data_IF_952948831856
#
_entry.id   IF_952948831856
#
_cell.length_a   1.000
_cell.length_b   1.000
_cell.length_c   1.000
_cell.angle_alpha   90.00
_cell.angle_beta   90.00
_cell.angle_gamma   90.00
#
_symmetry.space_group_name_H-M   'P 1'
#
loop_
_entity.id
_entity.type
_entity.pdbx_description
1 polymer ?
#
# COMPACT_ATOMS: atom_id res chain seq x y z
N UNK A 1 -19.80 23.37 25.11
CA UNK A 1 -18.57 23.49 24.00
C UNK A 1 -18.20 23.15 22.88
N UNK A 2 -18.85 24.02 22.13
CA UNK A 2 -18.66 23.30 20.45
C UNK A 2 -17.03 23.22 20.47
N UNK A 3 -16.13 22.18 20.31
CA UNK A 3 -14.88 22.13 19.52
C UNK A 3 -15.14 23.20 18.18
N UNK A 4 -14.34 24.33 17.60
CA UNK A 4 -14.03 24.35 16.19
C UNK A 4 -13.78 23.27 15.19
N UNK A 5 -14.46 22.07 14.43
CA UNK A 5 -14.50 21.38 13.60
C UNK A 5 -14.07 22.13 12.37
N UNK A 6 -12.48 22.43 12.73
CA UNK A 6 -11.68 22.94 11.34
C UNK A 6 -11.48 21.77 9.96
N UNK A 7 -12.11 21.17 9.64
CA UNK A 7 -12.63 20.03 8.86
C UNK A 7 -12.63 21.28 7.82
N UNK A 8 -11.65 20.74 6.76
CA UNK A 8 -10.82 21.40 5.61
C UNK A 8 -12.58 21.29 4.34
N UNK A 9 -12.76 22.29 4.17
CA UNK A 9 -13.91 22.47 3.04
C UNK A 9 -13.81 22.08 1.75
N UNK A 10 -14.58 21.43 1.53
CA UNK A 10 -14.72 21.35 -0.31
C UNK A 10 -13.78 21.86 -1.09
N UNK A 11 -13.84 22.98 -0.79
CA UNK A 11 -13.02 23.83 -1.96
C UNK A 11 -11.53 23.72 -1.56
N UNK A 12 -10.96 24.03 0.15
CA UNK A 12 -9.82 23.44 0.28
C UNK A 12 -9.06 22.20 -0.17
N UNK A 13 -9.43 20.89 -0.50
CA UNK A 13 -9.47 20.07 -0.54
C UNK A 13 -8.77 19.73 -2.29
N UNK A 14 -9.63 21.13 -2.98
CA UNK A 14 -9.12 20.77 -4.65
C UNK A 14 -8.14 21.84 -4.57
N UNK A 15 -7.47 22.54 -3.58
CA UNK A 15 -6.32 23.67 -3.48
C UNK A 15 -5.30 23.01 -2.82
N UNK A 16 -5.39 21.41 -2.84
CA UNK A 16 -3.68 20.82 -1.80
C UNK A 16 -3.48 20.04 -3.16
N UNK A 17 -2.15 19.79 -3.32
CA UNK A 17 -1.52 18.74 -3.59
C UNK A 17 -1.47 17.62 -3.25
N UNK A 18 -2.33 16.89 -3.53
CA UNK A 18 -2.45 15.30 -3.19
C UNK A 18 -1.84 14.26 -3.61
N UNK A 19 -0.69 14.04 -2.55
CA UNK A 19 0.57 12.91 -3.12
C UNK A 19 0.44 12.14 -2.40
N UNK A 20 -1.00 11.65 -2.06
CA UNK A 20 -1.73 10.73 -1.20
C UNK A 20 -1.76 9.37 -2.33
N UNK A 21 -2.07 9.05 -3.54
CA UNK A 21 -3.01 8.57 -4.40
C UNK A 21 -2.81 6.70 -3.88
N UNK A 22 -1.54 6.74 -3.64
CA UNK A 22 -0.92 5.03 -3.03
C UNK A 22 -1.70 4.49 -1.64
N UNK A 23 -1.92 5.84 -1.06
CA UNK A 23 -2.56 5.75 0.08
C UNK A 23 -4.31 5.92 0.06
N UNK A 24 -4.71 6.68 -0.33
CA UNK A 24 -6.23 6.61 -0.82
C UNK A 24 -6.16 7.87 -2.27
N UNK A 25 -6.81 7.17 -3.21
CA UNK A 25 -7.10 8.35 -4.09
C UNK A 25 -8.31 9.12 -4.25
N UNK A 26 -8.28 10.36 -4.66
CA UNK A 26 -9.32 11.28 -4.71
C UNK A 26 -10.21 11.20 -5.50
N UNK A 27 -11.35 10.28 -4.95
CA UNK A 27 -12.67 10.15 -5.92
C UNK A 27 -13.18 11.30 -7.00
N UNK A 28 -12.70 10.92 -8.31
CA UNK A 28 -13.70 11.46 -9.30
C UNK A 28 -15.03 12.28 -9.07
N UNK A 29 -15.22 13.28 -9.72
CA UNK A 29 -16.59 14.28 -9.04
C UNK A 29 -17.91 12.84 -9.31
N UNK A 30 -17.61 12.95 -10.40
CA UNK A 30 -18.47 11.23 -11.11
C UNK A 30 -18.55 10.30 -10.40
N UNK A 31 -17.36 10.09 -9.91
CA UNK A 31 -17.42 8.79 -8.88
C UNK A 31 -18.04 8.68 -7.26
N UNK A 32 -18.09 10.22 -7.11
CA UNK A 32 -18.63 10.26 -6.06
C UNK A 32 -20.08 10.56 -6.02
N UNK A 33 -20.19 11.22 -6.74
CA UNK A 33 -21.96 11.34 -7.36
C UNK A 33 -22.83 10.36 -7.75
N UNK A 34 -22.42 8.82 -8.15
CA UNK A 34 -22.80 7.73 -8.18
C UNK A 34 -22.68 7.19 -6.83
N UNK A 35 -21.88 7.26 -6.00
CA UNK A 35 -21.74 6.62 -4.65
C UNK A 35 -22.93 7.27 -3.70
N UNK A 36 -23.03 8.37 -4.37
CA UNK A 36 -24.12 9.43 -3.27
C UNK A 36 -25.48 9.34 -3.86
N UNK A 37 -25.64 9.12 -4.93
CA UNK A 37 -26.85 8.65 -5.34
C UNK A 37 -27.12 7.11 -4.91
N UNK A 38 -26.36 6.19 -5.20
CA UNK A 38 -27.01 4.78 -4.72
C UNK A 38 -27.06 4.56 -2.99
N UNK A 39 -26.02 5.90 -2.20
CA UNK A 39 -26.75 5.60 -0.65
C UNK A 39 -27.98 6.03 -0.89
N UNK A 40 -28.70 7.08 -1.32
CA UNK A 40 -29.28 7.60 -0.92
C UNK A 40 -30.46 6.78 -1.71
N UNK A 41 -30.41 6.20 -2.80
CA UNK A 41 -31.36 5.07 -3.19
C UNK A 41 -31.72 3.98 -2.02
N UNK A 42 -30.62 3.61 -1.41
CA UNK A 42 -30.53 2.65 -0.37
C UNK A 42 -31.37 3.00 1.19
N UNK A 43 -31.07 4.08 1.58
CA UNK A 43 -31.84 5.13 2.65
C UNK A 43 -33.44 4.90 1.84
N UNK A 44 -33.87 5.01 0.98
CA UNK A 44 -35.15 5.39 0.57
C UNK A 44 -35.96 4.17 0.45
N UNK A 45 -35.16 3.32 -0.31
CA UNK A 45 -36.16 2.02 -0.76
C UNK A 45 -35.69 0.75 -0.38
N UNK A 46 -34.48 0.68 0.17
CA UNK A 46 -33.56 -0.46 0.80
C UNK A 46 -32.69 -1.48 -0.05
N UNK A 47 -31.58 -1.90 0.72
CA UNK A 47 -30.47 -2.27 -0.18
C UNK A 47 -31.29 -3.75 -1.48
N UNK A 48 -32.35 -4.13 -1.16
CA UNK A 48 -32.79 -4.95 -1.65
C UNK A 48 -33.57 -4.51 -3.15
N UNK A 49 -34.28 -2.96 -3.42
CA UNK A 49 -34.33 -2.60 -4.46
C UNK A 49 -33.11 -2.15 -5.30
N UNK A 50 -32.04 -1.39 -3.95
CA UNK A 50 -30.78 -1.22 -4.96
C UNK A 50 -30.19 -1.97 -5.76
N UNK A 51 -30.02 -3.38 -5.26
CA UNK A 51 -29.92 -4.60 -6.01
C UNK A 51 -30.15 -4.52 -6.99
N UNK A 52 -31.64 -4.66 -6.94
CA UNK A 52 -32.61 -4.84 -8.53
C UNK A 52 -32.59 -4.35 -9.54
N UNK A 53 -32.16 -2.75 -8.88
CA UNK A 53 -31.81 -1.43 -9.69
C UNK A 53 -30.46 -1.37 -10.14
N UNK A 54 -29.61 -1.90 -9.44
CA UNK A 54 -28.12 -1.77 -10.32
C UNK A 54 -27.83 -3.43 -10.92
N UNK A 55 -28.71 -4.13 -11.30
CA UNK A 55 -28.37 -5.74 -11.28
C UNK A 55 -27.62 -5.68 -12.65
N UNK A 56 -27.58 -5.37 -13.53
CA UNK A 56 -26.72 -5.50 -15.07
C UNK A 56 -25.26 -4.75 -14.23
N UNK A 57 -25.45 -3.97 -13.69
CA UNK A 57 -24.13 -2.86 -13.25
C UNK A 57 -23.13 -4.41 -12.13
N UNK A 58 -24.34 -4.90 -11.53
CA UNK A 58 -22.83 -6.10 -10.34
C UNK A 58 -23.25 -7.02 -11.08
N UNK A 59 -23.87 -7.62 -11.78
CA UNK A 59 -23.18 -8.66 -12.50
C UNK A 59 -22.71 -9.05 -14.02
N UNK A 60 -22.28 -7.94 -14.50
CA UNK A 60 -21.79 -8.11 -15.77
C UNK A 60 -20.95 -7.15 -15.83
N UNK A 61 -21.57 -5.80 -16.05
CA UNK A 61 -20.72 -4.74 -16.53
C UNK A 61 -19.30 -4.02 -15.79
N UNK A 62 -19.33 -4.63 -14.18
CA UNK A 62 -18.60 -4.14 -13.35
C UNK A 62 -17.35 -5.94 -13.81
N UNK A 63 -17.81 -6.43 -13.94
CA UNK A 63 -16.83 -7.55 -14.15
C UNK A 63 -16.55 -7.61 -15.69
N UNK A 64 -17.32 -7.23 -16.52
CA UNK A 64 -16.63 -6.92 -18.06
C UNK A 64 -15.31 -5.80 -18.29
N UNK A 65 -15.50 -4.61 -17.52
CA UNK A 65 -14.53 -3.52 -17.26
C UNK A 65 -13.35 -4.00 -16.30
N UNK A 66 -13.29 -5.36 -14.87
CA UNK A 66 -12.82 -5.83 -14.38
C UNK A 66 -11.57 -6.47 -15.53
N UNK A 67 -12.57 -7.75 -16.16
CA UNK A 67 -11.98 -8.53 -16.78
C UNK A 67 -10.28 -7.51 -17.76
N UNK A 68 -11.35 -6.55 -18.63
CA UNK A 68 -10.56 -5.68 -19.58
C UNK A 68 -9.07 -4.71 -19.08
N UNK A 69 -9.59 -4.99 -17.95
CA UNK A 69 -8.37 -3.98 -16.89
C UNK A 69 -7.20 -5.36 -16.54
N UNK A 70 -7.93 -6.53 -16.06
CA UNK A 70 -6.69 -7.40 -15.91
C UNK A 70 -6.52 -8.50 -17.09
N UNK A 71 -6.84 -8.23 -18.42
CA UNK A 71 -6.04 -9.30 -19.34
C UNK A 71 -6.95 -10.55 -19.10
N UNK A 72 -8.08 -10.76 -18.29
CA UNK A 72 -8.87 -11.60 -18.26
C UNK A 72 -10.34 -11.75 -18.54
N UNK A 73 -11.26 -13.00 -18.62
CA UNK A 73 -12.50 -13.16 -18.42
C UNK A 73 -13.14 -12.68 -17.60
N UNK A 74 -14.18 -12.19 -18.03
CA UNK A 74 -15.00 -11.38 -17.14
C UNK A 74 -15.34 -12.38 -15.82
N UNK A 75 -16.07 -13.67 -16.36
CA UNK A 75 -16.11 -14.71 -15.80
C UNK A 75 -14.95 -14.92 -14.51
N UNK A 76 -13.76 -14.68 -14.40
CA UNK A 76 -12.90 -15.23 -13.67
C UNK A 76 -12.96 -13.86 -12.56
N UNK A 77 -13.82 -12.93 -12.84
CA UNK A 77 -12.96 -11.76 -11.99
C UNK A 77 -14.07 -12.17 -10.45
N UNK A 78 -13.70 -11.66 -9.46
CA UNK A 78 -14.28 -11.86 -8.60
C UNK A 78 -14.47 -10.33 -7.39
N UNK A 79 -15.19 -10.25 -7.24
CA UNK A 79 -15.72 -8.91 -5.85
C UNK A 79 -15.20 -8.78 -4.77
N UNK A 80 -14.76 -8.32 -3.91
CA UNK A 80 -14.34 -8.50 -2.28
C UNK A 80 -14.22 -7.10 -1.84
N UNK A 81 -14.52 -7.25 -0.83
CA UNK A 81 -14.47 -6.21 0.08
C UNK A 81 -12.79 -5.63 0.19
N UNK A 82 -11.80 -5.82 -0.22
CA UNK A 82 -10.40 -5.74 -0.84
C UNK A 82 -9.97 -6.64 -0.80
N UNK A 83 -8.99 -6.16 -1.07
CA UNK A 83 -7.58 -7.65 -1.65
C UNK A 83 -7.45 -8.29 -0.90
N UNK A 84 -7.44 -7.85 0.89
CA UNK A 84 -6.65 -8.65 1.81
C UNK A 84 -8.11 -9.84 2.03
N UNK A 85 -9.19 -9.23 1.97
CA UNK A 85 -10.17 -10.58 2.00
C UNK A 85 -10.31 -11.86 0.54
N UNK A 86 -9.95 -11.66 -0.57
CA UNK A 86 -9.77 -12.38 -1.87
C UNK A 86 -8.51 -13.14 -1.10
N UNK A 87 -7.33 -12.39 -1.03
CA UNK A 87 -6.37 -13.23 -0.47
C UNK A 87 -6.76 -14.51 0.65
N UNK A 88 -7.69 -14.22 1.66
CA UNK A 88 -7.67 -14.60 2.85
C UNK A 88 -8.34 -16.19 2.32
N UNK A 89 -9.39 -15.74 1.43
CA UNK A 89 -10.81 -16.95 0.62
C UNK A 89 -9.68 -17.41 -0.46
N UNK A 90 -8.60 -17.46 -0.80
CA UNK A 90 -7.59 -18.23 -1.47
C UNK A 90 -7.11 -18.94 -1.03
N UNK A 91 -6.19 -18.56 0.19
CA UNK A 91 -5.39 -18.98 1.31
C UNK A 91 -6.09 -20.22 2.39
N UNK A 92 -7.31 -19.72 2.14
CA UNK A 92 -8.15 -21.13 2.90
C UNK A 92 -8.88 -21.51 2.35
N UNK A 93 -8.50 -22.14 0.81
CA UNK A 93 -8.28 -23.46 0.39
C UNK A 93 -6.90 -23.85 0.06
N UNK A 94 -6.16 -23.25 0.84
CA UNK A 94 -4.94 -24.10 0.60
C UNK A 94 -4.70 -25.66 1.40
N UNK A 95 -4.47 -26.80 0.91
CA UNK A 95 -4.39 -27.52 1.97
C UNK A 95 -3.01 -27.80 1.74
N UNK A 96 -1.95 -27.60 3.26
CA UNK A 96 -0.56 -27.68 3.20
C UNK A 96 -0.52 -28.52 4.64
N UNK A 97 0.71 -28.56 4.90
CA UNK A 97 1.16 -29.75 5.87
C UNK A 97 2.45 -29.41 6.41
N UNK A 98 3.26 -30.14 7.08
CA UNK A 98 4.34 -29.52 7.81
C UNK A 98 5.34 -29.54 7.19
N UNK A 99 5.72 -30.64 5.87
CA UNK A 99 6.64 -30.35 4.64
C UNK A 99 6.45 -29.27 3.46
N UNK A 100 5.69 -28.69 3.59
CA UNK A 100 5.28 -27.98 2.55
C UNK A 100 6.07 -26.34 3.21
N UNK A 101 5.94 -25.37 1.85
CA UNK A 101 7.30 -24.33 1.87
C UNK A 101 6.00 -23.22 1.62
N UNK A 102 6.26 -22.21 1.83
CA UNK A 102 5.42 -21.15 1.49
C UNK A 102 6.63 -20.04 1.34
N UNK A 103 6.21 -19.16 0.28
CA UNK A 103 7.44 -17.93 -0.03
C UNK A 103 6.84 -16.60 -0.28
N UNK A 104 7.22 -16.06 0.75
CA UNK A 104 6.93 -14.55 0.59
C UNK A 104 8.01 -13.55 0.20
N UNK A 105 7.52 -11.63 0.42
CA UNK A 105 8.63 -11.15 -0.45
C UNK A 105 9.28 -10.30 0.85
N UNK A 106 10.31 -9.63 1.05
CA UNK A 106 10.34 -8.47 1.72
C UNK A 106 9.19 -7.19 1.72
N UNK A 107 9.13 -7.09 0.33
CA UNK A 107 7.84 -6.02 0.31
C UNK A 107 6.12 -6.60 0.61
N UNK A 108 5.98 -8.00 0.86
CA UNK A 108 4.87 -8.28 1.32
C UNK A 108 4.18 -6.92 2.81
N UNK A 109 2.90 -6.68 2.13
CA UNK A 109 1.97 -6.05 3.17
C UNK A 109 1.64 -6.58 4.60
N UNK A 110 1.35 -5.81 5.76
CA UNK A 110 1.11 -6.21 6.51
C UNK A 110 -0.38 -7.71 6.34
N UNK A 111 -1.08 -7.31 5.57
CA UNK A 111 -2.58 -7.87 5.63
C UNK A 111 -2.21 -9.20 5.44
N UNK A 112 -1.47 -9.00 4.00
CA UNK A 112 -1.43 -10.86 3.42
C UNK A 112 -0.08 -11.50 4.27
N UNK A 113 1.03 -11.00 4.65
CA UNK A 113 1.84 -11.45 5.59
C UNK A 113 1.05 -12.11 6.92
N UNK A 114 0.19 -11.46 7.62
CA UNK A 114 -0.77 -12.01 8.55
C UNK A 114 -1.57 -12.82 8.19
N UNK A 115 -2.22 -13.69 7.24
CA UNK A 115 -2.42 -14.48 6.70
C UNK A 115 -2.00 -15.66 6.56
N UNK A 116 -0.16 -15.39 6.05
CA UNK A 116 0.42 -16.17 5.71
C UNK A 116 0.75 -17.10 6.91
N UNK A 117 1.06 -15.86 8.28
CA UNK A 117 1.31 -16.12 9.11
C UNK A 117 0.64 -17.12 10.07
N UNK A 118 -0.48 -16.80 9.90
CA UNK A 118 -2.01 -17.97 10.16
C UNK A 118 -1.95 -19.09 9.62
N UNK A 119 -1.81 -19.49 8.89
CA UNK A 119 -1.64 -20.40 7.79
C UNK A 119 -0.51 -21.12 8.29
N UNK A 120 0.46 -20.58 7.86
CA UNK A 120 1.66 -21.48 8.85
C UNK A 120 1.48 -21.85 9.92
N UNK A 121 0.98 -21.36 11.33
CA UNK A 121 0.37 -22.02 12.51
C UNK A 121 -0.39 -22.54 12.73
N UNK A 122 -1.51 -22.68 11.56
CA UNK A 122 -2.32 -24.14 11.67
C UNK A 122 -2.03 -25.16 11.00
N UNK A 123 -1.05 -25.23 9.85
CA UNK A 123 -0.80 -26.31 8.92
C UNK A 123 0.60 -26.70 9.59
N UNK A 124 1.46 -25.72 10.47
CA UNK A 124 2.90 -26.38 10.77
C UNK A 124 3.84 -26.06 9.72
N UNK A 125 3.43 -25.39 7.95
CA UNK A 125 4.44 -25.64 7.01
C UNK A 125 5.54 -24.15 7.46
N UNK A 126 6.74 -24.44 6.80
CA UNK A 126 7.43 -23.03 6.84
C UNK A 126 6.87 -22.48 5.91
N UNK A 127 7.30 -20.58 6.36
CA UNK A 127 7.22 -19.75 5.70
C UNK A 127 8.46 -19.22 5.56
N UNK A 128 8.76 -19.14 4.28
CA UNK A 128 10.96 -18.46 3.87
C UNK A 128 10.10 -16.94 3.42
N UNK A 129 11.41 -16.22 3.33
CA UNK A 129 11.27 -15.10 3.08
C UNK A 129 12.38 -15.01 1.75
N UNK A 130 11.99 -14.70 0.70
CA UNK A 130 13.04 -14.71 -0.64
C UNK A 130 13.76 -13.29 -0.46
N UNK A 131 14.92 -13.48 -0.96
CA UNK A 131 16.03 -12.65 -0.70
C UNK A 131 15.96 -11.45 -1.75
N UNK A 132 16.12 -10.35 -1.73
CA UNK A 132 16.31 -9.20 -2.20
C UNK A 132 18.12 -8.82 -2.78
N UNK A 133 18.46 -8.83 -4.09
CA UNK A 133 19.23 -8.43 -4.59
C UNK A 133 19.82 -7.33 -3.96
N UNK A 134 21.13 -7.11 -4.35
CA UNK A 134 21.75 -5.58 -3.45
C UNK A 134 21.56 -4.20 -3.89
N UNK A 135 20.36 -4.63 -5.50
CA UNK A 135 20.19 -3.49 -6.14
C UNK A 135 18.65 -3.56 -5.47
N UNK A 136 18.20 -4.27 -4.59
CA UNK A 136 16.74 -4.61 -4.12
C UNK A 136 15.82 -4.97 -4.84
N UNK A 137 16.00 -5.55 -6.31
CA UNK A 137 14.99 -6.46 -6.74
C UNK A 137 14.73 -7.75 -6.11
N UNK A 138 14.04 -8.93 -6.32
CA UNK A 138 13.81 -9.93 -6.14
C UNK A 138 15.14 -11.06 -6.81
N UNK A 139 15.79 -11.70 -5.92
CA UNK A 139 16.39 -12.62 -5.96
C UNK A 139 15.85 -13.76 -7.20
N UNK A 140 15.41 -13.68 -8.43
CA UNK A 140 15.17 -14.86 -8.98
C UNK A 140 16.02 -16.04 -8.98
N UNK A 141 17.27 -15.51 -9.20
CA UNK A 141 18.46 -16.61 -9.51
C UNK A 141 18.36 -17.72 -8.06
N UNK A 142 18.25 -16.89 -6.55
CA UNK A 142 17.57 -17.87 -5.81
C UNK A 142 16.85 -18.49 -5.55
N UNK A 143 15.63 -18.11 -6.26
CA UNK A 143 14.28 -18.63 -6.29
C UNK A 143 14.57 -19.95 -7.29
N UNK A 144 15.03 -19.52 -8.74
CA UNK A 144 15.30 -20.77 -9.66
C UNK A 144 16.54 -21.52 -8.29
N UNK A 145 16.77 -21.54 -7.89
CA UNK A 145 17.82 -22.92 -7.61
C UNK A 145 17.11 -23.15 -5.85
N UNK A 146 16.01 -22.75 -5.83
CA UNK A 146 15.48 -23.22 -4.31
C UNK A 146 14.17 -23.50 -4.55
N UNK A 147 13.44 -23.84 -5.95
CA UNK A 147 12.29 -24.20 -5.83
C UNK A 147 12.21 -25.47 -6.26
N UNK A 148 11.24 -26.48 -5.29
CA UNK A 148 11.11 -27.83 -5.40
C UNK A 148 9.93 -28.26 -4.95
N UNK A 149 9.81 -29.29 -4.92
CA UNK A 149 7.81 -29.73 -5.30
C UNK A 149 7.50 -29.55 -3.34
N UNK A 150 8.19 -29.12 -2.65
CA UNK A 150 7.56 -28.83 -0.88
C UNK A 150 7.20 -27.02 -1.01
N UNK A 151 7.38 -26.29 -2.24
CA UNK A 151 7.39 -24.74 -2.26
C UNK A 151 5.41 -24.95 -2.84
N UNK A 152 4.73 -24.74 -2.14
CA UNK A 152 3.60 -25.17 -2.35
C UNK A 152 2.49 -23.87 -2.12
N UNK A 153 2.92 -22.93 -1.91
CA UNK A 153 2.23 -21.66 -2.41
C UNK A 153 3.80 -20.20 -2.54
N UNK A 154 3.57 -19.20 -3.27
CA UNK A 154 4.50 -17.76 -3.15
C UNK A 154 3.84 -16.53 -3.83
N UNK A 155 3.22 -15.84 -2.65
CA UNK A 155 2.73 -15.03 -2.87
C UNK A 155 3.78 -13.80 -2.94
N UNK A 156 3.63 -12.28 -3.83
CA UNK A 156 4.21 -11.22 -4.34
C UNK A 156 3.82 -10.23 -4.38
N UNK A 157 4.00 -9.19 -4.23
CA UNK A 157 3.59 -8.12 -4.36
C UNK A 157 4.05 -7.44 -5.61
N UNK A 158 2.70 -7.08 -6.41
CA UNK A 158 3.49 -6.62 -7.84
C UNK A 158 4.43 -4.87 -7.91
N UNK A 159 3.94 -4.17 -6.20
CA UNK A 159 4.74 -2.70 -6.56
C UNK A 159 4.62 -2.66 -5.20
N UNK A 160 6.01 -2.62 -4.55
CA UNK A 160 5.66 -2.23 -3.39
C UNK A 160 5.12 -1.48 -2.47
N UNK A 161 4.67 -1.39 -1.50
CA UNK A 161 3.85 -0.01 -0.56
C UNK A 161 4.84 0.97 -0.19
N UNK A 162 5.99 0.22 0.35
CA UNK A 162 7.10 0.76 1.22
C UNK A 162 7.74 1.71 0.09
N UNK A 163 8.39 1.43 -1.04
CA UNK A 163 9.01 2.19 -1.80
C UNK A 163 8.63 2.31 -3.17
N UNK A 164 7.66 1.57 -3.70
CA UNK A 164 7.42 1.91 -5.29
C UNK A 164 8.26 1.10 -6.43
N UNK A 165 9.25 0.19 -5.87
CA UNK A 165 9.78 -0.82 -6.38
C UNK A 165 8.70 -1.56 -7.39
N UNK A 166 9.05 -2.09 -8.71
CA UNK A 166 8.03 -3.11 -9.34
C UNK A 166 8.46 -4.07 -9.27
N UNK A 167 8.33 -4.98 -8.92
CA UNK A 167 8.74 -6.82 -8.45
C UNK A 167 8.38 -7.29 -10.35
N UNK A 168 9.03 -8.11 -10.75
CA UNK A 168 9.53 -9.16 -11.94
C UNK A 168 8.09 -10.07 -11.81
N UNK A 169 7.07 -9.83 -11.63
CA UNK A 169 5.60 -10.75 -11.38
C UNK A 169 5.97 -11.69 -12.26
N UNK A 170 5.93 -11.30 -13.81
CA UNK A 170 5.69 -12.35 -15.01
C UNK A 170 6.85 -13.05 -14.83
N UNK A 171 8.17 -13.21 -14.43
CA UNK A 171 9.49 -13.59 -14.31
C UNK A 171 9.23 -14.78 -13.66
N UNK A 172 8.36 -14.19 -12.14
CA UNK A 172 8.38 -15.45 -11.41
C UNK A 172 6.90 -15.97 -11.74
N UNK A 173 6.09 -15.77 -12.30
CA UNK A 173 5.08 -16.72 -13.17
C UNK A 173 5.44 -18.06 -13.44
N UNK A 174 6.85 -17.32 -15.00
CA UNK A 174 7.38 -18.01 -15.77
C UNK A 174 8.47 -19.03 -14.80
N UNK A 175 8.82 -18.75 -13.70
CA UNK A 175 9.74 -19.48 -13.06
C UNK A 175 8.86 -20.69 -12.25
N UNK A 176 7.95 -20.40 -11.73
CA UNK A 176 7.08 -21.28 -11.00
C UNK A 176 5.98 -22.14 -11.97
N UNK A 177 5.69 -21.72 -13.03
CA UNK A 177 5.04 -22.68 -14.04
C UNK A 177 5.10 -24.08 -14.35
N UNK A 178 6.14 -24.60 -14.11
CA UNK A 178 6.80 -26.00 -14.59
C UNK A 178 6.30 -26.47 -12.84
N UNK A 179 6.19 -25.64 -11.97
CA UNK A 179 5.76 -26.37 -10.49
C UNK A 179 4.27 -26.25 -10.12
N UNK A 180 4.43 -26.92 -9.04
CA UNK A 180 3.12 -27.39 -8.27
C UNK A 180 2.37 -25.63 -7.23
N UNK A 181 3.79 -24.76 -7.30
CA UNK A 181 3.44 -23.75 -6.37
C UNK A 181 2.33 -23.14 -6.79
N UNK A 182 1.01 -22.93 -5.73
CA UNK A 182 0.01 -21.93 -6.39
C UNK A 182 0.67 -20.15 -6.14
N UNK A 183 0.72 -19.49 -7.20
CA UNK A 183 0.97 -18.35 -7.40
C UNK A 183 0.05 -16.88 -7.36
N UNK A 184 0.20 -16.67 -6.00
CA UNK A 184 -0.34 -15.07 -6.15
C UNK A 184 0.05 -13.77 -5.95
N UNK A 185 -0.62 -12.97 -6.74
CA UNK A 185 0.36 -11.71 -6.82
C UNK A 185 -0.95 -10.11 -6.32
N UNK A 186 -0.56 -9.25 -5.29
CA UNK A 186 -1.18 -8.47 -4.80
C UNK A 186 -0.60 -7.12 -5.74
N UNK A 187 -1.33 -6.71 -6.60
CA UNK A 187 -2.02 -5.95 -7.81
C UNK A 187 -2.38 -4.39 -7.25
N UNK A 188 -2.94 -4.09 -5.78
CA UNK A 188 -3.58 -3.09 -5.69
C UNK A 188 -2.57 -1.60 -5.53
N UNK A 189 -1.02 -2.23 -5.88
CA UNK A 189 -0.47 -0.43 -5.99
C UNK A 189 -0.17 -0.41 -7.58
N UNK A 190 -0.63 -1.43 -8.41
CA UNK A 190 -0.49 -1.74 -9.51
C UNK A 190 -1.35 -1.23 -10.71
N UNK A 191 -2.59 -1.66 -10.11
CA UNK A 191 -3.81 -1.45 -11.15
C UNK A 191 -4.13 0.28 -11.25
N UNK A 192 -4.62 0.73 -11.82
CA UNK A 192 -4.74 1.95 -12.73
C UNK A 192 -3.38 3.06 -12.52
N UNK A 193 -2.10 2.73 -12.35
CA UNK A 193 -0.72 3.03 -12.76
C UNK A 193 -0.26 2.47 -13.72
N UNK A 194 0.28 0.94 -13.77
CA UNK A 194 0.65 -0.26 -14.35
C UNK A 194 -0.34 -0.95 -15.23
N UNK A 195 0.13 -1.58 -16.46
CA UNK A 195 -0.71 -2.72 -17.04
C UNK A 195 -0.65 -3.57 -15.71
N UNK A 196 -1.57 -4.29 -15.73
CA UNK A 196 -1.91 -5.60 -15.07
C UNK A 196 -2.77 -6.65 -15.92
N UNK A 197 -1.77 -7.77 -16.10
CA UNK A 197 -1.88 -8.74 -16.68
C UNK A 197 -2.31 -10.24 -16.61
N UNK A 198 -3.24 -10.37 -16.31
CA UNK A 198 -2.94 -11.51 -14.70
C UNK A 198 -2.45 -13.20 -15.75
N UNK A 199 -2.99 -13.15 -17.05
CA UNK A 199 -2.85 -14.12 -17.96
C UNK A 199 -0.60 -14.02 -17.78
N UNK A 200 -0.71 -13.10 -18.01
CA UNK A 200 0.82 -13.15 -18.40
C UNK A 200 1.50 -13.26 -17.28
N UNK A 201 1.23 -13.24 -16.01
CA UNK A 201 1.53 -13.31 -14.72
C UNK A 201 1.86 -14.68 -14.61
N UNK A 202 0.73 -15.50 -15.22
CA UNK A 202 0.91 -16.82 -14.98
C UNK A 202 0.33 -17.13 -13.32
N UNK A 203 0.07 -16.29 -13.06
CA UNK A 203 -1.07 -16.85 -11.31
C UNK A 203 -2.34 -16.92 -11.55
N UNK A 204 -2.57 -17.79 -9.72
CA UNK A 204 -4.15 -18.60 -10.21
C UNK A 204 -4.65 -17.42 -9.26
N UNK A 205 -4.15 -16.12 -8.39
CA UNK A 205 -4.52 -15.32 -8.01
C UNK A 205 -4.02 -13.56 -8.35
N UNK A 206 -4.86 -12.50 -9.05
CA UNK A 206 -4.23 -11.32 -8.56
C UNK A 206 -5.45 -10.56 -7.93
N UNK A 207 -4.83 -9.94 -6.82
CA UNK A 207 -5.96 -9.15 -6.22
C UNK A 207 -5.49 -8.06 -6.14
N UNK A 208 -6.53 -6.77 -6.13
CA UNK A 208 -6.22 -5.31 -6.16
C UNK A 208 -7.68 -4.35 -4.89
N UNK A 209 -7.28 -3.30 -4.66
CA UNK A 209 -7.82 -2.43 -4.03
C UNK A 209 -8.21 -1.56 -4.87
N UNK A 210 -9.66 -1.28 -4.91
CA UNK A 210 -10.54 -0.85 -5.97
C UNK A 210 -10.16 1.38 -5.44
N UNK A 211 -9.59 1.51 -4.32
CA UNK A 211 -9.80 3.16 -3.62
C UNK A 211 -8.18 3.77 -4.09
N UNK A 212 -7.46 3.06 -4.60
CA UNK A 212 -5.91 3.56 -4.91
C UNK A 212 -5.41 4.33 -6.11
N UNK A 213 -5.22 3.84 -6.72
CA UNK A 213 -5.02 4.31 -8.30
C UNK A 213 -6.09 4.39 -9.38
N UNK A 214 -7.27 3.42 -9.02
CA UNK A 214 -8.16 3.59 -9.75
C UNK A 214 -9.29 4.39 -9.14
N UNK A 215 -9.11 5.03 -7.85
CA UNK A 215 -9.90 6.04 -7.66
C UNK A 215 -11.39 5.36 -7.11
N UNK A 216 -11.34 4.56 -7.03
CA UNK A 216 -12.98 4.46 -6.45
C UNK A 216 -13.32 3.95 -5.05
N UNK A 217 -14.13 3.95 -4.21
CA UNK A 217 -14.87 4.40 -2.52
C UNK A 217 -13.85 3.19 -1.93
N UNK A 218 -13.32 3.12 -0.58
CA UNK A 218 -12.83 2.56 0.36
C UNK A 218 -14.35 1.40 0.17
N UNK A 219 -12.99 0.04 0.88
CA UNK A 219 -14.01 -1.30 0.86
C UNK A 219 -14.63 -1.83 -0.16
N UNK A 220 -14.33 -1.61 -1.22
CA UNK A 220 -14.24 -2.09 -2.07
C UNK A 220 -13.26 -3.28 -3.30
N UNK A 221 -12.85 -4.15 -3.44
CA UNK A 221 -11.66 -4.68 -3.85
C UNK A 221 -12.32 -5.76 -4.88
N UNK A 222 -11.30 -6.02 -5.66
CA UNK A 222 -11.75 -7.73 -6.88
C UNK A 222 -10.27 -7.96 -6.95
N UNK A 223 -10.63 -9.53 -7.63
CA UNK A 223 -9.65 -10.74 -8.04
C UNK A 223 -9.93 -10.96 -9.52
N UNK A 224 -8.52 -11.16 -9.90
CA UNK A 224 -9.11 -12.70 -10.70
C UNK A 224 -8.63 -13.75 -10.08
N UNK A 225 -9.45 -14.78 -10.45
CA UNK A 225 -9.00 -16.40 -9.65
C UNK A 225 -8.93 -17.10 -10.71
N UNK A 226 -7.77 -18.28 -11.09
CA UNK A 226 -7.99 -19.17 -12.24
C UNK A 226 -9.49 -19.90 -11.42
N UNK A 227 -9.79 -20.83 -12.55
CA UNK A 227 -10.94 -21.75 -11.94
C UNK A 227 -10.31 -23.00 -11.25
N UNK A 228 -11.07 -22.95 -10.15
CA UNK A 228 -11.60 -23.91 -9.20
C UNK A 228 -10.55 -23.51 -8.20
N UNK A 229 -9.76 -22.73 -8.27
CA UNK A 229 -8.80 -21.92 -6.99
C UNK A 229 -9.45 -21.62 -6.05
N UNK A 230 -10.93 -21.48 -5.41
CA UNK A 230 -11.38 -20.71 -4.83
C UNK A 230 -11.67 -22.26 -3.65
N UNK A 231 -11.62 -22.26 -2.03
CA UNK A 231 -12.18 -22.25 -0.78
C UNK A 231 -13.34 -22.09 -0.44
N UNK A 232 -13.93 -20.91 -0.67
CA UNK A 232 -15.01 -20.17 -0.62
C UNK A 232 -15.31 -18.86 -1.02
N UNK A 233 -16.20 -18.17 -1.34
CA UNK A 233 -16.35 -16.84 -1.93
C UNK A 233 -15.81 -16.13 -0.81
N UNK A 234 -15.15 -14.81 -0.56
CA UNK A 234 -14.53 -13.85 -0.16
C UNK A 234 -15.85 -12.99 0.05
N UNK A 235 -15.98 -12.10 1.06
CA UNK A 235 -16.90 -11.07 1.48
C UNK A 235 -17.77 -10.32 0.31
N UNK A 236 -18.49 -10.49 0.18
CA UNK A 236 -18.97 -9.08 -0.81
C UNK A 236 -19.05 -7.74 -0.86
N UNK A 237 -18.76 -6.79 -1.57
CA UNK A 237 -18.83 -5.47 -1.02
C UNK A 237 -20.63 -4.72 -1.27
N UNK A 238 -20.44 -3.83 -0.30
CA UNK A 238 -22.19 -2.88 -0.87
C UNK A 238 -22.16 -2.76 -2.32
N UNK A 239 -23.49 -3.00 -2.85
CA UNK A 239 -23.97 -2.70 -3.90
C UNK A 239 -23.40 -0.97 -4.77
N UNK A 240 -23.74 -0.24 -3.28
CA UNK A 240 -23.31 1.38 -4.10
C UNK A 240 -21.79 1.39 -4.08
N UNK A 241 -20.95 0.48 -3.54
CA UNK A 241 -19.71 0.64 -3.56
C UNK A 241 -19.20 -0.21 -5.27
N UNK A 242 -19.85 -0.91 -5.16
CA UNK A 242 -19.54 -1.70 -6.69
C UNK A 242 -20.06 -0.89 -7.77
N UNK A 243 -21.18 0.02 -7.48
CA UNK A 243 -21.66 1.01 -8.89
C UNK A 243 -20.54 1.99 -8.58
N UNK A 244 -20.08 2.64 -7.61
CA UNK A 244 -18.98 3.53 -7.90
C UNK A 244 -17.36 2.89 -8.16
N UNK A 245 -17.10 1.37 -7.96
CA UNK A 245 -16.18 1.53 -8.17
C UNK A 245 -15.79 0.87 -10.24
N UNK A 246 -17.38 0.45 -10.11
CA UNK A 246 -17.57 0.59 -12.01
C UNK A 246 -17.79 2.05 -12.34
N UNK A 247 -18.06 2.83 -11.91
CA UNK A 247 -17.91 4.25 -12.44
C UNK A 247 -16.38 4.70 -12.54
N UNK A 248 -15.42 4.27 -11.20
CA UNK A 248 -14.17 4.53 -11.42
C UNK A 248 -13.20 3.49 -12.36
N UNK A 249 -14.00 2.74 -12.56
CA UNK A 249 -12.84 2.27 -14.15
C UNK A 249 -13.42 2.56 -15.51
N UNK A 250 -14.44 2.51 -15.30
CA UNK A 250 -15.24 3.71 -16.88
C UNK A 250 -14.19 4.89 -16.82
N UNK A 251 -14.11 5.66 -15.65
CA UNK A 251 -13.18 7.15 -15.86
C UNK A 251 -11.62 6.93 -16.05
N UNK A 252 -11.20 5.81 -15.19
CA UNK A 252 -10.05 5.04 -15.78
C UNK A 252 -9.63 4.89 -17.02
N UNK A 253 -10.50 4.25 -17.76
CA UNK A 253 -10.73 3.65 -19.41
C UNK A 253 -10.79 4.63 -20.15
N UNK A 254 -11.14 6.36 -19.40
CA UNK A 254 -11.77 6.92 -20.42
C UNK A 254 -10.39 8.24 -20.24
N UNK A 255 -9.89 8.27 -19.43
CA UNK A 255 -8.62 8.99 -18.76
C UNK A 255 -7.26 8.81 -19.62
N UNK A 256 -6.90 9.95 -20.18
CA UNK A 256 -5.96 10.14 -21.24
C UNK A 256 -4.19 9.83 -20.32
N UNK A 257 -3.99 8.53 -20.82
CA UNK A 257 -2.61 8.05 -20.07
C UNK A 257 -1.48 8.82 -20.31
N UNK A 258 -1.59 10.14 -19.79
CA UNK A 258 -0.29 10.84 -19.92
C UNK A 258 0.79 10.42 -18.74
N UNK A 259 2.34 10.44 -20.10
CA UNK A 259 3.26 9.73 -18.66
C UNK A 259 3.16 10.51 -17.62
N UNK A 260 3.55 9.76 -16.82
CA UNK A 260 3.57 10.22 -15.09
C UNK A 260 5.49 9.72 -14.86
N UNK A 261 6.04 9.18 -15.66
CA UNK A 261 7.71 9.20 -15.58
C UNK A 261 8.04 10.23 -15.14
N UNK A 262 7.65 11.67 -15.66
CA UNK A 262 8.21 13.20 -15.87
C UNK A 262 7.69 13.08 -14.39
N UNK A 263 6.54 13.26 -14.31
CA UNK A 263 6.48 14.10 -12.50
C UNK A 263 7.09 12.63 -11.40
N UNK A 264 6.89 11.60 -11.67
CA UNK A 264 7.85 11.14 -10.78
C UNK A 264 9.27 11.42 -10.83
N UNK A 265 9.97 11.05 -11.72
CA UNK A 265 11.58 11.91 -12.19
C UNK A 265 11.55 13.34 -11.23
N UNK A 266 10.65 14.19 -11.48
CA UNK A 266 10.62 15.26 -11.41
C UNK A 266 11.26 15.21 -9.62
N UNK A 267 9.30 14.84 -9.06
CA UNK A 267 9.49 14.39 -7.62
C UNK A 267 10.65 13.85 -6.97
N UNK A 268 11.17 12.68 -7.56
CA UNK A 268 12.43 12.63 -6.70
C UNK A 268 13.74 13.22 -7.17
N UNK A 269 13.83 14.01 -8.37
CA UNK A 269 14.85 14.84 -8.06
C UNK A 269 14.78 16.23 -7.15
N UNK A 270 13.84 16.58 -7.24
CA UNK A 270 13.05 17.63 -5.62
C UNK A 270 13.40 17.06 -4.22
N UNK A 271 13.36 15.50 -4.29
CA UNK A 271 13.83 15.14 -2.91
C UNK A 271 15.38 14.94 -3.17
N UNK A 272 16.01 14.44 -4.03
CA UNK A 272 17.62 14.20 -3.91
C UNK A 272 18.08 15.65 -4.24
N UNK A 273 17.45 16.87 -4.31
CA UNK A 273 18.25 17.92 -4.30
C UNK A 273 17.98 18.26 -2.57
N UNK A 274 17.82 17.96 -1.50
CA UNK A 274 16.90 18.27 -0.10
C UNK A 274 18.34 18.01 0.09
N UNK A 275 18.73 18.81 1.16
CA UNK A 275 20.27 18.12 1.96
C UNK A 275 19.66 16.93 3.20
N UNK A 276 20.31 16.61 3.56
CA UNK A 276 19.69 15.29 4.82
C UNK A 276 19.02 14.11 4.08
N UNK A 277 17.89 14.08 2.87
CA UNK A 277 17.39 13.41 2.21
C UNK A 277 18.02 11.82 2.46
N UNK A 278 17.54 10.86 2.28
CA UNK A 278 17.73 9.82 2.47
C UNK A 278 16.42 8.99 0.93
N UNK A 279 16.89 8.78 0.16
CA UNK A 279 15.43 8.14 -0.52
C UNK A 279 15.59 6.71 -0.53
N UNK A 280 14.16 6.04 0.07
CA UNK A 280 14.30 4.53 0.25
C UNK A 280 14.12 4.18 -1.31
N UNK A 281 13.64 4.29 -1.80
CA UNK A 281 13.50 3.30 -3.53
C UNK A 281 14.75 2.84 -3.86
N UNK A 282 14.58 1.28 -4.14
CA UNK A 282 15.35 0.23 -4.76
C UNK A 282 14.68 -0.20 -5.65
N UNK A 283 15.88 -1.10 -6.59
CA UNK A 283 14.94 -1.25 -7.70
C UNK A 283 15.53 -1.19 -8.76
N UNK A 284 15.30 -1.62 -9.92
CA UNK A 284 15.41 -1.12 -11.34
C UNK A 284 14.38 -0.09 -12.07
N UNK A 285 12.94 -0.92 -11.41
CA UNK A 285 11.74 -0.46 -12.03
C UNK A 285 11.17 0.80 -10.80
N UNK A 286 10.51 1.70 -10.77
CA UNK A 286 9.90 2.12 -9.72
C UNK A 286 8.52 2.41 -10.10
N UNK A 287 7.45 2.44 -9.82
CA UNK A 287 6.46 3.00 -10.62
C UNK A 287 5.77 4.52 -9.18
N UNK A 288 4.84 5.02 -9.79
CA UNK A 288 4.61 6.61 -9.36
C UNK A 288 4.70 6.78 -7.84
N UNK A 289 5.51 6.17 -7.16
CA UNK A 289 5.70 6.00 -5.66
C UNK A 289 7.12 6.35 -5.34
N UNK A 290 7.05 7.53 -4.49
CA UNK A 290 8.53 7.63 -3.85
C UNK A 290 8.65 7.82 -2.17
N UNK A 291 9.52 7.22 -1.68
CA UNK A 291 9.29 7.22 -0.04
C UNK A 291 10.96 7.32 0.09
N UNK A 292 10.48 8.35 1.09
CA UNK A 292 12.03 9.20 2.04
C UNK A 292 12.06 9.26 3.14
N UNK A 293 13.51 9.52 4.15
CA UNK A 293 13.35 9.69 5.37
C UNK A 293 14.63 11.28 5.16
N UNK A 294 14.17 11.82 6.32
CA UNK A 294 15.36 12.78 6.85
C UNK A 294 16.39 12.01 7.82
N UNK A 295 17.37 12.48 7.59
CA UNK A 295 18.54 11.95 8.61
C UNK A 295 18.39 12.56 10.14
N UNK A 296 17.52 13.85 10.46
CA UNK A 296 17.75 14.27 11.52
C UNK A 296 15.97 14.82 11.81
N UNK A 297 15.27 14.76 10.83
CA UNK A 297 13.75 15.32 11.53
C UNK A 297 12.96 14.34 11.09
N UNK A 298 12.49 13.93 12.01
CA UNK A 298 11.33 12.89 11.87
C UNK A 298 9.89 12.82 10.47
N UNK A 299 9.69 11.53 9.92
CA UNK A 299 8.73 11.67 9.45
C UNK A 299 7.50 12.09 9.66
N UNK A 300 7.12 11.98 10.76
CA UNK A 300 5.68 12.83 11.26
C UNK A 300 5.73 14.32 11.60
N UNK A 301 7.26 14.90 11.69
CA UNK A 301 6.82 16.12 11.46
C UNK A 301 6.89 16.90 9.97
N UNK A 302 8.14 16.52 9.16
CA UNK A 302 7.41 16.58 7.76
C UNK A 302 6.37 16.31 7.27
N UNK A 303 5.92 15.47 7.64
CA UNK A 303 4.19 15.74 6.94
C UNK A 303 3.21 16.04 7.47
N UNK A 304 3.01 16.43 8.69
CA UNK A 304 2.51 17.47 9.31
C UNK A 304 3.08 18.53 8.84
N UNK A 305 4.35 19.40 8.41
CA UNK A 305 4.60 20.51 7.93
C UNK A 305 4.06 20.95 6.85
N UNK A 306 4.20 19.65 5.65
CA UNK A 306 3.87 19.85 4.79
C UNK A 306 2.09 19.57 4.51
N UNK A 307 1.50 19.20 5.62
CA UNK A 307 -0.27 19.19 5.43
C UNK A 307 -0.82 20.49 5.61
N UNK A 308 0.13 21.75 6.61
CA UNK A 308 -0.08 22.71 6.89
C UNK A 308 -0.32 23.44 5.89
N UNK A 309 0.88 23.23 5.09
CA UNK A 309 1.11 24.22 3.45
C UNK A 309 0.07 23.61 2.11
N UNK A 310 -0.63 22.80 2.31
CA UNK A 310 -1.76 21.99 1.32
C UNK A 310 -1.09 21.18 0.60
N UNK A 311 0.62 20.20 1.51
CA UNK A 311 0.61 18.99 0.71
C UNK A 311 0.02 17.94 1.12
N UNK A 312 -0.28 17.06 0.83
CA UNK A 312 -0.83 15.45 1.19
C UNK A 312 -0.28 15.01 1.25
N UNK A 313 0.38 13.78 1.77
CA UNK A 313 1.08 12.67 1.65
C UNK A 313 1.47 11.77 3.16
N UNK A 314 1.10 10.78 2.77
CA UNK A 314 1.41 9.48 3.92
C UNK A 314 2.95 9.49 4.70
N UNK A 315 2.50 9.14 5.83
CA UNK A 315 4.09 8.39 6.79
C UNK A 315 3.56 6.58 6.66
N UNK A 316 4.53 6.39 6.22
CA UNK A 316 5.31 5.15 5.59
C UNK A 316 5.33 4.39 7.41
N UNK A 317 4.87 3.13 7.84
CA UNK A 317 5.23 2.82 8.96
C UNK A 317 5.62 1.68 8.59
N UNK A 318 7.03 1.06 9.65
CA UNK A 318 7.27 -0.34 9.31
C UNK A 318 6.71 -1.64 9.80
N UNK A 319 5.43 -1.03 10.53
CA UNK A 319 4.05 -2.32 10.92
C UNK A 319 3.31 -2.42 9.72
N UNK A 320 3.60 -1.54 8.16
CA UNK A 320 2.68 -1.60 7.49
C UNK A 320 3.70 -2.84 6.05
N UNK A 321 4.80 -2.90 6.35
CA UNK A 321 5.83 -3.65 5.72
C UNK A 321 7.07 -4.36 6.59
N UNK A 322 6.47 -4.95 7.69
CA UNK A 322 7.30 -5.46 8.96
C UNK A 322 8.76 -6.26 8.31
N UNK A 323 8.74 -6.91 7.02
CA UNK A 323 9.54 -7.58 6.43
C UNK A 323 10.83 -6.60 5.78
N UNK A 324 10.12 -5.45 4.91
CA UNK A 324 11.19 -4.32 4.34
C UNK A 324 12.42 -4.19 5.13
N UNK A 325 13.17 -3.88 4.59
CA UNK A 325 14.59 -3.70 4.78
C UNK A 325 14.82 -2.42 5.83
N UNK A 326 14.01 -1.32 4.95
CA UNK A 326 13.87 0.00 5.26
C UNK A 326 12.75 0.03 6.82
N UNK A 327 11.98 -1.25 7.02
CA UNK A 327 11.53 -1.29 8.23
C UNK A 327 12.53 -1.49 9.50
N UNK A 328 13.40 -1.95 9.20
CA UNK A 328 14.37 -2.33 10.57
C UNK A 328 14.44 -1.14 11.71
N UNK A 329 14.63 -1.38 12.70
CA UNK A 329 14.63 -0.43 13.89
C UNK A 329 13.16 0.65 14.00
N UNK A 330 12.56 -0.24 13.59
CA UNK A 330 10.79 0.82 13.56
C UNK A 330 10.78 2.18 12.47
N UNK A 331 11.65 2.29 11.93
CA UNK A 331 11.46 3.11 11.05
C UNK A 331 10.84 3.77 10.30
N UNK A 332 10.14 4.75 10.66
CA UNK A 332 9.45 5.76 9.99
C UNK A 332 9.66 6.77 8.64
N UNK A 333 9.35 6.17 7.39
CA UNK A 333 9.20 6.86 5.74
C UNK A 333 8.39 8.28 5.63
N UNK A 334 8.56 9.32 4.73
CA UNK A 334 7.36 9.77 4.36
C UNK A 334 7.57 9.35 2.62
N UNK A 335 5.96 8.85 2.39
CA UNK A 335 5.56 8.25 0.92
C UNK A 335 5.18 9.09 0.08
N UNK A 336 5.88 9.83 -1.24
CA UNK A 336 4.77 10.64 -1.50
C UNK A 336 4.06 9.55 -2.76
N UNK A 337 3.20 10.14 -3.80
CA UNK A 337 2.72 8.66 -4.88
C UNK A 337 2.15 10.10 -6.16
N UNK A 338 2.31 10.22 -7.10
CA UNK A 338 1.51 10.95 -8.17
C UNK A 338 0.75 10.06 -8.95
N UNK A 339 -0.36 11.24 -9.58
CA UNK A 339 -1.20 10.38 -10.59
C UNK A 339 -1.77 11.37 -11.59
N UNK A 340 -2.93 10.86 -12.63
CA UNK A 340 -2.06 11.31 -13.62
C UNK A 340 -3.68 12.66 -13.52
N UNK A 341 -3.98 12.95 -12.11
CA UNK A 341 -4.36 14.66 -12.13
C UNK A 341 -3.15 15.37 -11.06
N UNK A 342 -2.31 14.73 -10.89
CA UNK A 342 -1.27 15.77 -10.36
C UNK A 342 -0.57 16.68 -11.71
N UNK A 343 0.13 17.65 -11.33
CA UNK A 343 0.48 18.81 -12.01
C UNK A 343 2.11 19.20 -11.84
N UNK A 344 2.78 19.62 -12.47
CA UNK A 344 4.04 20.03 -12.11
C UNK A 344 3.93 21.24 -10.90
N UNK A 345 2.80 22.25 -10.89
CA UNK A 345 2.69 22.65 -9.91
C UNK A 345 2.57 22.59 -8.62
N UNK A 346 1.88 20.87 -8.21
CA UNK A 346 1.98 20.09 -7.43
C UNK A 346 3.36 19.36 -6.64
N UNK A 347 4.02 19.55 -7.55
CA UNK A 347 5.31 18.96 -7.17
C UNK A 347 6.57 20.35 -7.07
N UNK A 348 6.24 21.61 -7.31
CA UNK A 348 6.82 22.52 -7.22
C UNK A 348 6.27 23.11 -5.62
N UNK A 349 5.07 22.91 -5.62
CA UNK A 349 4.10 23.22 -3.80
C UNK A 349 4.50 22.62 -3.13
N UNK A 350 5.36 20.87 -3.39
CA UNK A 350 6.06 20.43 -2.68
C UNK A 350 7.54 20.34 -2.09
N UNK A 351 8.15 20.97 -3.20
CA UNK A 351 9.34 20.94 -3.33
C UNK A 351 9.59 22.24 -2.12
N UNK A 352 8.78 23.56 -2.45
CA UNK A 352 8.73 24.58 -1.67
C UNK A 352 8.25 24.61 -0.49
N UNK A 353 7.29 23.69 0.13
CA UNK A 353 6.99 23.31 1.59
C UNK A 353 7.69 22.45 2.32
N UNK A 354 8.29 21.29 1.59
CA UNK A 354 9.57 20.57 2.00
C UNK A 354 10.50 21.44 2.45
N UNK A 355 11.39 22.39 1.72
CA UNK A 355 12.43 23.05 2.16
C UNK A 355 11.89 24.16 3.40
N UNK A 356 10.85 24.66 3.63
CA UNK A 356 10.44 26.11 4.44
C UNK A 356 10.32 24.74 5.85
N UNK A 357 9.52 23.50 5.40
CA UNK A 357 9.59 22.63 7.20
C UNK A 357 10.73 22.54 7.41
N UNK A 358 11.67 21.97 6.69
CA UNK A 358 12.98 21.54 7.06
C UNK A 358 13.64 22.48 7.85
N UNK A 359 13.78 23.92 6.73
CA UNK A 359 14.41 25.25 7.51
C UNK A 359 14.09 25.43 9.14
N UNK A 360 12.34 25.21 9.16
CA UNK A 360 11.97 25.66 10.61
C UNK A 360 12.23 24.86 11.70
N UNK A 361 12.25 23.46 11.39
CA UNK A 361 12.62 22.36 12.02
C UNK A 361 14.34 22.79 12.73
N UNK A 362 14.75 22.68 11.70
CA UNK A 362 16.31 23.45 11.82
C UNK A 362 16.78 24.23 13.24
N UNK A 363 15.58 25.29 12.41
CA UNK A 363 15.99 26.65 13.68
C UNK A 363 15.66 26.24 15.11
N UNK A 364 14.23 25.66 14.63
CA UNK A 364 13.53 25.11 16.61
C UNK A 364 14.83 24.39 17.27
N UNK A 365 15.41 23.43 16.40
CA UNK A 365 17.12 22.31 17.23
C UNK A 365 17.86 23.95 18.01
N UNK A 366 18.40 24.57 16.72
CA UNK A 366 19.17 25.23 17.11
C UNK A 366 18.90 26.53 18.17
N UNK A 367 17.85 26.32 18.38
CA UNK A 367 17.07 27.22 19.33
C UNK A 367 17.46 26.98 20.79
N UNK A 368 16.59 25.56 20.19
CA UNK A 368 16.70 24.02 22.05
C UNK A 368 17.81 24.38 22.26
N UNK A 369 18.89 23.96 21.29
CA UNK A 369 20.35 23.86 21.94
C UNK A 369 21.40 24.92 22.30
N UNK A 370 20.99 25.86 21.63
CA UNK A 370 21.23 27.26 22.50
C UNK A 370 20.62 27.33 24.36
N UNK A 371 19.43 27.25 24.11
CA UNK A 371 18.61 27.15 25.44
C UNK A 371 19.49 26.42 26.13
N UNK A 372 19.47 24.95 25.87
CA UNK A 372 20.14 24.55 27.04
C UNK A 372 21.66 24.44 27.16
N UNK A 373 22.21 25.29 26.02
CA UNK A 373 23.84 25.23 26.39
C UNK A 373 24.18 26.49 27.51
N UNK A 374 22.75 27.67 27.14
CA UNK A 374 22.62 28.92 27.93
C UNK A 374 22.25 28.79 29.50
N UNK A 375 21.58 27.49 29.66
CA UNK A 375 21.47 26.96 31.20
C UNK A 375 22.53 26.72 31.78
N UNK A 376 22.19 27.62 33.28
CA UNK A 376 23.81 27.43 34.13
C UNK A 376 23.57 26.17 34.26
N UNK A 377 24.91 25.31 34.69
CA UNK A 377 25.14 24.13 35.26
C UNK A 377 24.44 24.24 36.82
N UNK A 378 23.91 23.02 37.13
CA UNK A 378 22.86 23.27 38.58
C UNK A 378 23.68 22.90 39.56
N UNK A 379 24.20 23.49 39.95
CA UNK A 379 25.39 23.26 41.66
C UNK A 379 24.37 21.93 42.18
N UNK A 380 26.17 21.42 42.33
CA UNK A 380 24.87 19.94 42.65
C UNK A 380 25.04 20.67 44.15
N UNK A 381 24.13 19.66 44.57
CA UNK A 381 23.30 19.50 45.82
C UNK A 381 23.27 18.37 46.00
N UNK A 382 23.95 18.10 46.97
CA UNK A 382 23.97 16.38 48.26
C UNK A 382 22.62 16.00 48.54
N UNK A 383 21.92 14.62 48.35
CA UNK A 383 20.98 14.69 48.90
C UNK A 383 19.96 13.05 48.66
N UNK A 384 19.94 12.50 49.01
CA UNK A 384 19.22 10.93 49.61
C UNK A 384 17.92 10.71 48.09
N UNK A 385 17.81 9.63 47.94
CA UNK A 385 16.57 8.80 47.13
C UNK A 385 15.73 8.57 47.73
N UNK A 386 14.49 8.98 46.06
CA UNK A 386 13.44 8.99 46.88
C UNK A 386 12.80 8.04 45.32
N UNK A 387 12.03 7.02 45.79
CA UNK A 387 12.12 5.57 44.48
C UNK A 387 11.08 6.56 43.64
N UNK A 388 10.99 6.85 42.22
CA UNK A 388 9.98 6.75 41.24
C UNK A 388 9.08 5.92 41.34
N UNK A 389 7.53 6.26 41.34
CA UNK A 389 6.68 5.32 41.04
C UNK A 389 6.31 5.10 39.43
N UNK A 390 7.00 5.38 38.83
CA UNK A 390 6.57 5.04 36.64
C UNK A 390 7.73 4.58 36.65
N UNK A 391 8.04 2.94 36.74
CA UNK A 391 8.40 1.59 36.18
C UNK A 391 7.44 1.30 35.10
N UNK A 392 7.18 1.84 34.02
CA UNK A 392 6.43 0.98 32.78
C UNK A 392 7.36 -0.86 32.36
N UNK A 393 6.41 -1.57 33.05
CA UNK A 393 6.52 -2.96 32.45
C UNK A 393 6.89 -2.94 31.11
N UNK A 394 8.17 -3.69 30.57
CA UNK A 394 8.58 -3.84 29.27
C UNK A 394 7.24 -4.96 28.41
N UNK A 395 6.37 -4.06 28.00
CA UNK A 395 5.64 -5.18 26.91
C UNK A 395 6.34 -6.16 26.32
N UNK A 396 5.77 -7.36 26.48
CA UNK A 396 6.33 -8.62 25.87
C UNK A 396 7.03 -8.82 24.69
N UNK A 397 7.85 -8.89 24.04
CA UNK A 397 7.96 -9.02 22.27
C UNK A 397 7.58 -10.15 22.34
N UNK A 398 6.53 -10.59 21.66
CA UNK A 398 6.39 -12.02 20.71
C UNK A 398 7.20 -12.09 19.53
N UNK A 399 8.68 -12.50 19.94
CA UNK A 399 9.37 -12.87 18.81
C UNK A 399 8.91 -13.39 17.77
N UNK A 400 8.48 -12.59 16.36
CA UNK A 400 8.37 -13.62 15.30
C UNK A 400 9.63 -14.12 15.01
N UNK A 401 9.56 -15.54 15.33
CA UNK A 401 10.85 -16.39 14.82
C UNK A 401 10.80 -16.88 13.09
N UNK A 402 11.31 -16.01 12.22
CA UNK A 402 11.27 -16.28 10.56
C UNK A 402 12.73 -16.97 10.30
N UNK A 403 12.51 -18.26 9.95
CA UNK A 403 13.85 -18.62 9.45
C UNK A 403 14.48 -18.39 8.17
N UNK A 404 15.53 -17.24 8.61
CA UNK A 404 16.29 -17.11 7.22
C UNK A 404 17.11 -18.13 6.49
N UNK A 405 16.63 -18.50 5.43
CA UNK A 405 17.25 -18.71 4.57
C UNK A 405 18.67 -18.34 3.98
N UNK A 406 19.84 -19.25 4.73
CA UNK A 406 20.96 -19.63 4.58
C UNK A 406 21.72 -19.36 3.22
#
# INVERSE_FOLDING_TARGET
>A
MNAPTNAPTYDDIRRTAHLDTAGTGRMPDGVRAVLAACTARDDRFGSRALREHLGAVLDTEVHERLGALLGVPAGDTVLSTGAAAAFDAFVGAARLGPGDRIWTTPHEGVDHLSTLCALRDRTRCRLEVVPLRADGDLDLDWMRAHIDEDVALVSVVHVSSACGTVNAVERVGRLLAPHRARYAVDASHSVGQLPVDAARMEAQLVTADGWRFLRGPDAVGFAYAAPGVWGGRPPAPAPAAVAALNAALAHHAAASRLPREDLLARLRAAVERTPGIEVLAAGREQAGMLAFRHGEVPAALIRRGLARRGVVLRKSVAQENPLHPAARDGATAVRASVHHDNGAQDVDRFERALREVLREEQQKREHAGAVFAAAPAAVGADGAGAPSPYRAKPAGRRHLTLHRAT
#
